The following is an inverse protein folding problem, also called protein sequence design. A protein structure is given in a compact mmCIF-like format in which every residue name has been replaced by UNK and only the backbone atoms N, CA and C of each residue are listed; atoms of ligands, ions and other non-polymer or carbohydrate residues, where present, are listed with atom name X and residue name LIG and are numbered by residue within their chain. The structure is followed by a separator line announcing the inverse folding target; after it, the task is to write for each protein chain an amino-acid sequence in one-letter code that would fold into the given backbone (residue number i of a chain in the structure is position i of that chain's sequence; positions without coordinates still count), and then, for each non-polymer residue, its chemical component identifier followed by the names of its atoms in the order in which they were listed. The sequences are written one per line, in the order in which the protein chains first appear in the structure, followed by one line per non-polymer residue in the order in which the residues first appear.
data_IF_702632447588
#
_entry.id   IF_702632447588
#
_cell.length_a   1.000
_cell.length_b   1.000
_cell.length_c   1.000
_cell.angle_alpha   90.00
_cell.angle_beta   90.00
_cell.angle_gamma   90.00
#
_symmetry.space_group_name_H-M   'P 1'
#
loop_
_entity.id
_entity.type
_entity.pdbx_description
1 polymer ?
#
# COMPACT_ATOMS: atom_id res chain seq x y z
N UNK A 1 14.74 -10.71 1.75
CA UNK A 1 14.54 -11.51 0.44
C UNK A 1 15.33 -10.18 -0.55
N UNK A 2 16.16 -10.96 -1.20
CA UNK A 2 16.77 -10.19 -2.52
C UNK A 2 15.69 -9.75 -3.47
N UNK A 3 16.66 -8.44 -4.21
CA UNK A 3 15.15 -8.25 -5.04
C UNK A 3 16.24 -8.38 -5.97
N UNK A 4 15.67 -8.94 -6.95
CA UNK A 4 16.09 -9.70 -8.88
C UNK A 4 16.15 -8.32 -9.47
N UNK A 5 16.73 -8.29 -10.55
CA UNK A 5 16.55 -7.15 -11.73
C UNK A 5 17.12 -7.73 -12.93
N UNK A 6 16.66 -7.83 -13.93
CA UNK A 6 16.88 -7.87 -15.22
C UNK A 6 16.82 -6.64 -15.90
N UNK A 7 17.25 -6.83 -17.22
CA UNK A 7 17.45 -5.16 -18.06
C UNK A 7 18.27 -4.21 -17.02
N UNK A 8 18.94 -2.94 -17.86
CA UNK A 8 19.67 -1.91 -17.41
C UNK A 8 18.46 -0.31 -17.09
N UNK A 9 18.50 -0.46 -15.40
CA UNK A 9 17.85 0.40 -15.10
C UNK A 9 18.30 1.83 -15.37
N UNK A 10 18.37 3.30 -15.51
CA UNK A 10 19.05 4.27 -15.04
C UNK A 10 18.95 4.25 -13.75
N UNK A 11 18.11 4.37 -12.88
CA UNK A 11 18.34 4.56 -11.58
C UNK A 11 17.87 2.37 -11.31
N UNK A 12 18.67 1.53 -10.84
CA UNK A 12 18.25 0.47 -10.48
C UNK A 12 18.30 0.37 -8.78
N UNK A 13 17.70 -0.01 -7.69
CA UNK A 13 17.42 -0.16 -6.73
C UNK A 13 18.95 -0.48 -6.08
N UNK A 14 19.13 0.34 -4.56
CA UNK A 14 20.62 0.41 -4.38
C UNK A 14 20.65 -1.11 -4.03
N UNK A 15 19.95 -2.25 -3.77
CA UNK A 15 20.42 -3.40 -3.37
C UNK A 15 20.26 -4.45 -4.39
N UNK A 16 19.40 -4.53 -5.39
CA UNK A 16 18.99 -4.83 -6.73
C UNK A 16 20.35 -6.38 -7.06
N UNK A 17 20.02 -7.03 -6.82
CA UNK A 17 20.35 -8.31 -7.52
C UNK A 17 20.46 -8.24 -8.73
N UNK A 18 21.76 -7.79 -10.18
CA UNK A 18 21.39 -7.80 -11.48
C UNK A 18 21.24 -9.43 -11.75
N UNK A 19 20.59 -9.66 -12.64
CA UNK A 19 20.74 -10.92 -13.17
C UNK A 19 20.72 -11.06 -14.87
N UNK A 20 21.25 -12.18 -15.63
CA UNK A 20 21.03 -12.06 -17.07
C UNK A 20 19.81 -12.47 -18.16
N UNK A 21 19.60 -13.62 -16.87
CA UNK A 21 18.60 -14.52 -16.96
C UNK A 21 17.14 -14.56 -16.15
N UNK A 22 15.70 -14.64 -16.53
CA UNK A 22 14.79 -14.94 -15.70
C UNK A 22 15.56 -16.24 -14.35
N UNK A 23 15.73 -17.08 -14.96
CA UNK A 23 16.27 -18.64 -14.36
C UNK A 23 17.45 -17.89 -13.30
N UNK A 24 18.19 -17.42 -13.58
CA UNK A 24 18.70 -16.71 -12.54
C UNK A 24 18.74 -16.08 -11.38
N UNK A 25 17.09 -15.63 -11.23
CA UNK A 25 16.46 -15.56 -9.82
C UNK A 25 16.51 -16.34 -8.68
N UNK A 26 17.18 -15.60 -7.72
CA UNK A 26 16.67 -16.68 -6.18
C UNK A 26 15.59 -15.80 -5.89
N UNK A 27 14.58 -16.66 -6.04
CA UNK A 27 13.15 -16.79 -6.08
C UNK A 27 11.96 -17.09 -7.13
N UNK A 28 10.89 -16.61 -7.14
CA UNK A 28 9.41 -17.08 -7.87
C UNK A 28 9.41 -15.56 -8.37
N UNK A 29 10.04 -14.10 -8.34
CA UNK A 29 9.81 -13.24 -8.91
C UNK A 29 11.37 -12.19 -8.82
N UNK A 30 10.80 -11.53 -9.93
CA UNK A 30 11.98 -10.66 -10.69
C UNK A 30 11.34 -9.40 -11.17
N UNK A 31 12.05 -8.37 -11.53
CA UNK A 31 11.91 -7.22 -11.76
C UNK A 31 12.45 -7.36 -13.35
N UNK A 32 12.31 -6.52 -14.50
CA UNK A 32 12.32 -6.25 -15.38
C UNK A 32 12.65 -5.15 -15.71
N UNK A 33 13.63 -4.35 -16.26
CA UNK A 33 13.34 -2.84 -16.76
C UNK A 33 13.11 -3.18 -18.47
N UNK A 34 11.71 -2.75 -18.90
CA UNK A 34 12.04 -2.64 -19.95
C UNK A 34 10.73 -1.58 -20.37
N UNK A 35 11.10 -1.01 -21.68
CA UNK A 35 9.70 0.22 -22.29
C UNK A 35 9.80 0.88 -21.27
N UNK A 36 11.08 1.65 -20.41
CA UNK A 36 10.94 2.68 -19.51
C UNK A 36 10.46 2.28 -18.39
N UNK A 37 9.89 0.98 -17.72
CA UNK A 37 9.81 0.74 -16.71
C UNK A 37 10.00 -0.72 -16.24
N UNK A 38 9.14 -0.81 -15.00
CA UNK A 38 9.75 -2.11 -14.11
C UNK A 38 8.32 -2.69 -14.24
N UNK A 39 8.84 -4.04 -14.73
CA UNK A 39 7.68 -4.93 -14.83
C UNK A 39 7.69 -6.14 -13.48
N UNK A 40 6.74 -6.08 -12.71
CA UNK A 40 7.29 -7.23 -12.10
C UNK A 40 6.64 -8.86 -12.19
N UNK A 41 7.74 -9.50 -12.95
CA UNK A 41 7.46 -10.78 -13.86
C UNK A 41 7.87 -11.72 -12.68
N UNK A 42 6.74 -13.02 -12.56
CA UNK A 42 6.95 -14.28 -12.24
C UNK A 42 7.50 -15.33 -13.07
N UNK A 43 8.76 -15.86 -12.23
CA UNK A 43 10.04 -16.83 -12.75
C UNK A 43 9.24 -17.96 -14.05
N UNK A 44 8.23 -18.36 -13.45
CA UNK A 44 7.35 -19.55 -13.81
C UNK A 44 6.20 -18.68 -15.12
N UNK A 45 6.22 -17.65 -15.18
CA UNK A 45 5.14 -17.49 -16.02
C UNK A 45 3.92 -17.50 -15.71
N UNK A 46 3.59 -17.54 -14.72
CA UNK A 46 2.20 -18.60 -13.83
C UNK A 46 0.84 -16.84 -14.04
N UNK A 47 1.43 -15.99 -14.12
CA UNK A 47 1.36 -14.32 -14.23
C UNK A 47 1.44 -13.52 -15.22
N UNK A 48 0.80 -12.55 -16.44
CA UNK A 48 1.71 -11.63 -17.09
C UNK A 48 2.05 -10.61 -16.13
N UNK A 49 3.13 -9.98 -16.65
CA UNK A 49 3.74 -8.74 -16.35
C UNK A 49 2.98 -7.46 -15.53
N UNK A 50 3.44 -7.56 -14.62
CA UNK A 50 2.39 -6.26 -13.64
C UNK A 50 3.51 -5.02 -13.83
N UNK A 51 2.93 -3.81 -13.91
CA UNK A 51 3.26 -2.74 -14.03
C UNK A 51 2.70 -1.83 -13.29
N UNK A 52 2.60 -0.61 -12.58
CA UNK A 52 2.27 0.40 -12.19
C UNK A 52 2.56 1.50 -12.70
N UNK A 53 1.10 1.96 -13.21
CA UNK A 53 1.44 3.41 -14.12
C UNK A 53 -0.40 4.39 -13.20
N UNK A 54 0.26 5.51 -12.50
CA UNK A 54 -0.75 6.52 -11.99
C UNK A 54 -1.85 7.27 -13.05
N UNK A 55 -1.52 7.32 -14.20
CA UNK A 55 -2.24 7.82 -15.56
C UNK A 55 -2.91 6.74 -15.40
N UNK A 56 -3.30 5.42 -15.15
CA UNK A 56 -4.34 4.77 -15.42
C UNK A 56 -5.81 4.93 -14.55
N UNK A 57 -5.13 5.21 -13.31
CA UNK A 57 -5.64 5.81 -12.21
C UNK A 57 -6.90 7.30 -12.33
N UNK A 58 -6.56 8.01 -13.24
CA UNK A 58 -7.04 9.33 -13.43
C UNK A 58 -8.44 9.03 -14.17
N UNK A 59 -9.67 9.69 -13.37
CA UNK A 59 -11.02 9.99 -13.52
C UNK A 59 -11.81 8.35 -13.19
N UNK A 60 -11.30 7.56 -12.88
CA UNK A 60 -11.78 6.04 -11.67
C UNK A 60 -12.25 6.97 -10.74
N UNK A 61 -13.58 6.58 -10.42
CA UNK A 61 -14.15 6.86 -9.22
C UNK A 61 -13.36 5.98 -8.49
N UNK A 62 -13.28 5.82 -7.19
CA UNK A 62 -12.72 4.58 -6.16
C UNK A 62 -13.81 5.12 -5.26
N UNK A 63 -13.90 4.42 -3.73
CA UNK A 63 -14.91 4.08 -3.15
C UNK A 63 -14.82 5.68 -2.29
N UNK A 64 -15.87 5.96 -2.16
CA UNK A 64 -16.55 7.42 -1.49
C UNK A 64 -15.93 6.91 -0.19
N UNK A 65 -15.91 5.98 0.41
CA UNK A 65 -16.35 5.77 1.74
C UNK A 65 -14.89 5.83 2.36
N UNK A 66 -13.72 5.79 1.91
CA UNK A 66 -12.19 5.58 2.43
C UNK A 66 -11.77 7.17 2.72
N UNK A 67 -12.02 8.22 1.49
CA UNK A 67 -12.03 9.43 2.39
C UNK A 67 -12.99 9.99 3.53
N UNK A 68 -14.15 9.41 3.70
CA UNK A 68 -15.09 10.03 4.56
C UNK A 68 -14.51 9.27 5.97
N UNK A 69 -13.87 8.58 5.69
CA UNK A 69 -12.94 8.20 7.17
C UNK A 69 -12.02 8.99 7.98
N UNK A 70 -11.50 9.53 6.77
CA UNK A 70 -10.55 11.01 6.92
C UNK A 70 -10.98 12.69 7.32
N UNK A 71 -12.60 12.50 7.36
CA UNK A 71 -13.18 13.86 7.48
C UNK A 71 -12.54 14.13 8.84
N UNK A 72 -12.32 16.10 8.46
CA UNK A 72 -11.63 16.56 9.46
C UNK A 72 -10.29 16.65 9.69
N UNK A 73 -9.72 16.01 8.79
CA UNK A 73 -8.03 15.77 8.10
C UNK A 73 -7.27 16.15 7.16
N UNK A 74 -7.80 16.69 6.40
CA UNK A 74 -7.62 17.45 4.96
C UNK A 74 -5.64 17.85 5.45
N UNK A 75 -5.76 18.75 6.48
CA UNK A 75 -4.49 19.49 6.36
C UNK A 75 -3.23 18.84 7.07
N UNK A 76 -3.82 17.12 7.96
CA UNK A 76 -3.18 17.02 8.97
C UNK A 76 -2.18 15.63 8.81
N UNK A 77 -1.21 15.01 8.94
CA UNK A 77 -0.04 14.53 8.59
C UNK A 77 -1.06 13.02 8.45
N UNK A 78 -0.99 12.66 7.59
CA UNK A 78 -1.70 10.67 7.54
C UNK A 78 -0.75 10.16 7.23
N UNK A 79 -0.47 9.14 7.70
CA UNK A 79 0.24 7.74 7.14
C UNK A 79 -0.55 6.68 6.46
N UNK A 80 -0.02 6.17 5.43
CA UNK A 80 -0.06 4.72 5.04
C UNK A 80 0.61 3.76 5.06
N UNK A 81 0.36 3.09 5.99
CA UNK A 81 1.15 1.93 6.81
C UNK A 81 1.47 0.85 6.37
N UNK A 82 0.43 0.64 5.17
CA UNK A 82 0.33 -0.68 4.58
C UNK A 82 0.67 -0.64 2.76
N UNK A 83 1.07 0.82 1.98
CA UNK A 83 1.11 0.91 0.78
C UNK A 83 0.95 0.35 -0.19
N UNK A 84 1.41 -1.10 -0.43
CA UNK A 84 1.19 -1.69 -1.27
C UNK A 84 1.40 -1.45 -3.13
N UNK A 85 0.18 -1.31 -3.89
CA UNK A 85 0.14 -0.91 -5.06
C UNK A 85 -0.23 0.81 -4.92
N UNK A 86 -0.23 1.35 -3.80
CA UNK A 86 -0.76 2.73 -3.59
C UNK A 86 -1.59 3.25 -4.33
N UNK A 87 -2.57 2.18 -4.22
CA UNK A 87 -4.37 2.81 -5.19
C UNK A 87 -5.02 3.62 -3.94
N UNK A 88 -5.39 2.94 -2.77
CA UNK A 88 -5.97 3.60 -1.57
C UNK A 88 -5.18 5.26 -1.34
N UNK A 89 -3.86 5.35 -1.15
CA UNK A 89 -2.81 6.34 -1.35
C UNK A 89 -3.36 7.61 -2.24
N UNK A 90 -3.23 7.02 -3.48
CA UNK A 90 -3.47 7.84 -4.66
C UNK A 90 -4.67 8.18 -4.31
N UNK A 91 -6.05 7.85 -4.07
CA UNK A 91 -7.27 7.71 -3.94
C UNK A 91 -7.31 9.09 -3.02
N UNK A 92 -7.20 8.94 -2.15
CA UNK A 92 -6.39 9.51 -1.11
C UNK A 92 -5.85 11.34 -1.23
N UNK A 93 -4.73 10.83 -1.97
CA UNK A 93 -4.00 12.06 -2.68
C UNK A 93 -4.81 12.74 -3.68
N UNK A 94 -5.49 12.49 -4.41
CA UNK A 94 -6.34 13.15 -5.83
C UNK A 94 -8.11 13.29 -4.79
N UNK A 95 -7.82 13.20 -3.68
CA UNK A 95 -9.30 13.96 -2.45
C UNK A 95 -8.58 15.33 -1.53
N UNK A 96 -7.10 15.38 -1.84
CA UNK A 96 -6.16 16.59 -1.26
C UNK A 96 -5.61 16.34 -0.18
N UNK A 97 -5.92 14.90 0.02
CA UNK A 97 -5.12 14.09 1.14
C UNK A 97 -3.43 14.46 1.37
N UNK A 98 -2.51 14.68 2.07
CA UNK A 98 -0.95 13.98 2.06
C UNK A 98 -0.91 13.31 2.99
N UNK A 99 0.12 12.39 2.41
CA UNK A 99 0.04 10.84 3.19
C UNK A 99 1.82 10.46 2.90
N UNK A 100 2.20 10.06 3.88
CA UNK A 100 3.41 9.34 4.08
C UNK A 100 3.15 7.63 3.97
N UNK A 101 3.83 6.82 2.96
CA UNK A 101 4.00 5.50 2.38
C UNK A 101 4.72 4.86 3.15
N UNK A 102 4.14 3.63 3.87
CA UNK A 102 5.19 2.93 4.04
C UNK A 102 5.42 1.82 3.27
N UNK A 103 6.49 1.12 2.52
CA UNK A 103 6.22 -0.30 2.29
C UNK A 103 7.62 -0.96 2.39
N UNK A 104 7.56 -1.94 3.01
CA UNK A 104 8.51 -2.99 3.30
C UNK A 104 9.06 -3.94 2.53
N UNK A 105 8.16 -4.42 1.26
CA UNK A 105 8.22 -5.37 -0.09
C UNK A 105 9.44 -4.46 -1.34
N UNK A 106 10.68 -4.54 -1.01
CA UNK A 106 11.53 -4.31 -1.72
C UNK A 106 11.12 -4.35 -3.20
N UNK A 107 10.54 -5.46 -3.78
CA UNK A 107 9.81 -5.34 -4.99
C UNK A 107 8.34 -4.13 -5.30
N UNK A 108 7.59 -3.82 -4.58
CA UNK A 108 6.08 -3.20 -4.07
C UNK A 108 7.26 -1.57 -4.35
N UNK A 109 7.90 -1.70 -3.47
CA UNK A 109 8.24 -0.32 -2.89
C UNK A 109 9.21 0.16 -3.93
N UNK A 110 9.74 -0.71 -4.83
CA UNK A 110 10.15 -0.15 -6.34
C UNK A 110 9.41 -0.15 -7.82
N UNK A 111 8.60 -0.88 -7.42
CA UNK A 111 7.48 -0.85 -8.36
C UNK A 111 6.67 1.06 -7.94
N UNK A 112 6.62 1.03 -6.88
CA UNK A 112 5.46 2.19 -6.57
C UNK A 112 6.28 3.48 -6.58
N UNK A 113 7.79 3.44 -6.20
CA UNK A 113 8.56 4.54 -6.28
C UNK A 113 8.86 4.89 -7.88
N UNK A 114 9.06 4.08 -8.61
CA UNK A 114 9.39 4.55 -9.85
C UNK A 114 7.90 5.03 -10.79
N UNK A 115 6.44 4.62 -10.53
CA UNK A 115 5.15 5.09 -10.68
C UNK A 115 4.83 6.62 -9.85
N UNK A 116 5.58 7.10 -8.86
CA UNK A 116 5.50 7.98 -8.23
C UNK A 116 6.46 8.83 -9.18
N UNK A 117 7.50 8.76 -9.21
CA UNK A 117 8.33 9.90 -9.95
C UNK A 117 7.70 9.51 -11.51
N UNK A 118 7.31 8.95 -12.38
CA UNK A 118 6.85 9.04 -13.47
C UNK A 118 5.31 10.10 -13.65
N UNK A 119 4.76 9.22 -12.61
CA UNK A 119 3.71 10.80 -12.15
C UNK A 119 3.89 11.96 -11.52
N UNK A 120 5.13 12.29 -11.08
CA UNK A 120 6.16 14.06 -10.94
C UNK A 120 5.94 14.21 -11.94
N UNK A 121 6.26 13.43 -12.97
CA UNK A 121 6.70 13.98 -14.47
C UNK A 121 5.70 14.51 -15.46
N UNK A 122 4.50 13.72 -14.82
CA UNK A 122 3.47 13.73 -15.74
C UNK A 122 2.25 15.32 -15.70
N UNK A 123 2.13 16.35 -16.57
CA UNK A 123 1.32 17.32 -16.06
C UNK A 123 -0.21 17.24 -14.94
N UNK A 124 -0.51 16.15 -15.68
CA UNK A 124 -1.66 15.49 -15.33
C UNK A 124 -2.49 14.67 -14.20
N UNK A 125 -1.35 14.30 -13.52
CA UNK A 125 -1.09 13.19 -12.57
C UNK A 125 0.06 14.03 -11.23
N UNK A 126 1.08 15.08 -11.64
CA UNK A 126 2.33 15.54 -10.94
C UNK A 126 1.57 16.35 -9.58
N UNK A 127 0.39 16.97 -9.34
CA UNK A 127 -0.20 17.98 -8.04
C UNK A 127 -0.53 16.67 -7.25
N UNK A 128 -0.72 15.31 -7.73
CA UNK A 128 -1.66 14.23 -7.12
C UNK A 128 -0.72 13.65 -6.44
N UNK A 129 0.50 13.38 -7.49
CA UNK A 129 2.14 12.48 -6.81
C UNK A 129 2.99 13.40 -5.93
N UNK A 130 3.05 14.77 -5.91
CA UNK A 130 3.28 15.64 -5.13
C UNK A 130 2.86 15.60 -3.66
N UNK A 131 1.80 14.52 -3.37
CA UNK A 131 1.39 14.72 -2.13
C UNK A 131 1.44 13.17 -1.30
N UNK A 132 2.31 12.60 -1.93
CA UNK A 132 2.59 11.43 -1.53
C UNK A 132 4.23 11.19 -1.17
N UNK A 133 4.46 10.99 -0.24
CA UNK A 133 6.02 10.80 0.29
C UNK A 133 6.28 8.75 0.93
N UNK A 134 7.03 8.15 -0.45
CA UNK A 134 7.13 6.81 -0.04
C UNK A 134 8.28 6.72 0.89
N UNK A 135 8.40 5.42 1.94
CA UNK A 135 9.76 5.19 2.67
C UNK A 135 9.58 3.46 2.30
N UNK A 136 10.95 3.13 2.09
CA UNK A 136 11.07 1.79 2.46
C UNK A 136 10.91 1.03 3.22
N UNK A 137 9.78 1.11 4.62
CA UNK A 137 10.60 0.26 5.75
C UNK A 137 9.76 -0.62 6.43
N UNK A 138 9.43 -1.02 7.08
CA UNK A 138 8.39 -2.00 7.55
C UNK A 138 7.80 -0.50 8.95
N UNK A 139 6.54 -0.52 8.80
CA UNK A 139 5.62 0.38 9.33
C UNK A 139 5.90 -0.05 10.76
N UNK A 140 5.62 -1.11 11.30
CA UNK A 140 5.64 -1.55 12.70
C UNK A 140 6.90 -0.81 13.06
N UNK A 141 7.70 -0.92 12.62
CA UNK A 141 9.29 -0.71 13.09
C UNK A 141 9.55 0.91 13.50
N UNK A 142 8.79 1.55 11.90
CA UNK A 142 9.37 3.24 11.49
C UNK A 142 8.12 4.05 12.23
N UNK A 143 7.14 4.30 12.49
CA UNK A 143 6.54 4.54 12.93
C UNK A 143 6.61 4.97 13.75
N UNK A 144 6.54 6.57 14.16
CA UNK A 144 6.73 7.22 15.47
C UNK A 144 5.93 7.49 16.20
N UNK A 145 5.54 7.35 17.98
CA UNK A 145 4.73 8.23 18.54
C UNK A 145 4.11 9.38 18.32
N UNK A 146 2.87 9.56 18.23
CA UNK A 146 2.31 11.22 18.03
C UNK A 146 2.39 11.57 16.71
N UNK A 147 2.98 10.93 15.46
CA UNK A 147 3.92 11.53 14.75
C UNK A 147 2.70 11.78 13.71
N UNK A 148 1.31 11.07 13.58
CA UNK A 148 0.41 11.34 12.71
C UNK A 148 -0.77 11.67 13.19
N UNK A 149 -1.90 11.88 12.36
CA UNK A 149 -3.23 12.65 13.22
C UNK A 149 -4.12 10.97 12.77
N UNK A 150 -3.94 10.35 11.46
CA UNK A 150 -4.35 8.81 11.49
C UNK A 150 -3.67 7.99 10.60
N UNK A 151 -3.28 6.83 10.93
CA UNK A 151 -2.97 5.92 10.54
C UNK A 151 -3.82 5.18 9.95
N UNK A 152 -3.38 4.85 8.61
CA UNK A 152 -4.34 4.12 7.24
C UNK A 152 -3.62 2.52 7.28
N UNK A 153 -4.15 1.20 7.47
CA UNK A 153 -3.89 -0.22 7.32
C UNK A 153 -4.60 -0.37 6.71
N UNK A 154 -3.87 -1.23 5.25
CA UNK A 154 -5.00 -2.69 4.61
C UNK A 154 -4.12 -3.79 4.37
N UNK A 155 -3.86 -4.68 5.50
CA UNK A 155 -3.36 -5.60 5.71
C UNK A 155 -3.89 -6.98 4.80
N UNK A 156 -3.38 -7.44 4.57
CA UNK A 156 -3.13 -8.70 3.55
C UNK A 156 -4.30 -9.54 4.53
N UNK A 157 -5.65 -10.10 3.82
CA UNK A 157 -6.37 -10.78 4.91
C UNK A 157 -6.62 -11.85 3.32
N UNK A 158 -6.30 -13.20 4.00
CA UNK A 158 -6.36 -14.69 2.99
C UNK A 158 -8.15 -14.55 2.84
N UNK A 159 -8.10 -14.07 1.55
CA UNK A 159 -9.49 -14.54 0.76
C UNK A 159 -9.95 -16.07 0.97
N UNK A 160 -10.83 -16.35 1.53
CA UNK A 160 -11.27 -17.51 1.21
C UNK A 160 -11.71 -17.67 -0.14
N UNK A 161 -11.27 -19.13 -1.14
CA UNK A 161 -11.06 -19.05 -2.68
C UNK A 161 -12.66 -18.66 -2.97
N UNK A 162 -13.26 -17.80 -3.57
CA UNK A 162 -14.14 -17.86 -4.55
C UNK A 162 -14.18 -16.63 -5.76
N UNK A 163 -13.73 -17.07 -6.84
CA UNK A 163 -14.12 -16.35 -8.25
C UNK A 163 -12.62 -16.19 -9.21
N UNK A 164 -12.71 -17.05 -10.03
CA UNK A 164 -11.35 -17.11 -10.82
C UNK A 164 -10.54 -16.57 -11.69
N UNK A 165 -11.32 -15.06 -12.03
CA UNK A 165 -11.02 -13.62 -13.09
C UNK A 165 -10.24 -13.06 -12.59
N UNK A 166 -10.52 -12.27 -11.12
CA UNK A 166 -9.72 -11.00 -10.59
C UNK A 166 -8.92 -11.89 -9.86
N UNK A 167 -8.57 -12.95 -9.61
CA UNK A 167 -7.44 -13.27 -8.80
C UNK A 167 -5.95 -13.84 -9.01
N UNK A 168 -5.80 -13.86 -10.40
CA UNK A 168 -4.47 -14.37 -10.37
C UNK A 168 -3.47 -12.76 -9.97
N UNK A 169 -3.36 -12.05 -10.55
CA UNK A 169 -2.63 -10.48 -10.02
C UNK A 169 -2.46 -10.86 -8.71
N UNK A 170 -3.54 -10.70 -8.16
CA UNK A 170 -3.68 -10.35 -6.33
C UNK A 170 -3.05 -11.56 -5.72
N UNK A 171 -3.13 -12.87 -5.74
CA UNK A 171 -2.18 -13.91 -5.80
C UNK A 171 -1.00 -13.93 -6.05
N UNK A 172 -0.63 -13.46 -7.30
CA UNK A 172 1.10 -13.54 -7.18
C UNK A 172 1.65 -12.37 -6.35
N UNK A 173 0.99 -11.32 -5.79
CA UNK A 173 0.86 -10.23 -4.72
C UNK A 173 1.06 -10.92 -3.59
N UNK A 174 0.09 -11.53 -3.21
CA UNK A 174 0.07 -12.33 -1.48
C UNK A 174 1.00 -13.51 -1.39
N UNK A 175 1.78 -13.88 -2.50
CA UNK A 175 2.40 -14.83 -2.55
C UNK A 175 3.61 -13.70 -2.09
N UNK A 176 3.98 -12.92 -3.15
CA UNK A 176 5.36 -12.02 -3.04
C UNK A 176 5.00 -11.13 -1.47
N UNK A 177 3.72 -10.49 -0.74
CA UNK A 177 3.75 -10.22 0.01
C UNK A 177 4.58 -11.12 0.74
N UNK A 178 3.63 -12.33 1.36
CA UNK A 178 3.75 -12.97 2.33
C UNK A 178 2.71 -12.62 3.26
N UNK A 179 2.42 -13.09 4.24
CA UNK A 179 1.85 -12.49 5.18
C UNK A 179 2.14 -12.25 6.62
N UNK A 180 2.72 -11.07 6.44
CA UNK A 180 2.93 -10.36 8.16
C UNK A 180 2.25 -11.08 9.24
N UNK A 181 3.19 -11.94 9.71
CA UNK A 181 2.76 -12.59 11.02
C UNK A 181 2.46 -11.93 12.10
N UNK A 182 2.59 -10.67 11.80
CA UNK A 182 2.61 -9.90 13.00
C UNK A 182 1.53 -9.03 12.59
N UNK A 183 -0.05 -8.62 12.59
CA UNK A 183 -0.60 -7.89 12.71
C UNK A 183 -1.32 -7.28 14.10
N UNK A 184 -1.04 -8.05 14.94
CA UNK A 184 -1.00 -7.12 16.65
C UNK A 184 -0.19 -6.11 16.58
N UNK A 185 1.30 -6.64 16.37
CA UNK A 185 2.35 -5.51 16.47
C UNK A 185 2.41 -4.05 15.41
N UNK A 186 1.54 -4.39 14.20
CA UNK A 186 1.15 -3.24 13.27
C UNK A 186 0.19 -2.25 13.85
N UNK A 187 -0.86 -2.96 14.62
CA UNK A 187 -1.80 -2.32 14.82
C UNK A 187 -1.55 -1.26 16.31
N UNK A 188 -0.89 -2.12 17.29
CA UNK A 188 -0.14 -1.64 18.32
C UNK A 188 0.52 -0.71 17.81
N UNK A 189 1.27 -0.54 16.99
CA UNK A 189 2.55 0.37 16.99
C UNK A 189 1.86 1.91 16.12
N UNK A 190 0.51 1.69 15.41
CA UNK A 190 -0.56 2.41 14.07
C UNK A 190 -0.96 3.04 15.22
N UNK A 191 -1.63 3.09 16.76
CA UNK A 191 -2.50 3.24 17.81
C UNK A 191 -1.37 4.02 18.41
N UNK A 192 -0.40 3.81 19.21
CA UNK A 192 0.67 4.91 19.31
C UNK A 192 1.34 5.54 18.29
N UNK A 193 1.48 5.40 17.29
CA UNK A 193 1.52 6.74 16.51
C UNK A 193 0.43 7.27 15.68
N UNK A 194 -0.64 7.29 16.04
CA UNK A 194 -1.60 8.07 15.39
C UNK A 194 -2.35 9.43 16.93
N UNK A 195 -2.55 10.33 16.79
CA UNK A 195 -3.04 11.51 17.45
C UNK A 195 -4.55 11.01 17.47
N UNK A 196 -5.33 10.73 16.10
CA UNK A 196 -6.86 11.01 16.08
C UNK A 196 -7.37 9.76 16.32
N UNK A 197 -7.35 9.15 15.13
CA UNK A 197 -7.58 7.25 14.88
C UNK A 197 -6.28 6.69 13.87
N UNK A 198 -7.11 5.31 14.09
CA UNK A 198 -6.37 4.33 13.24
C UNK A 198 -7.55 4.01 12.55
N UNK A 199 -7.42 3.86 11.13
CA UNK A 199 -8.26 3.15 10.14
C UNK A 199 -7.85 1.57 9.58
N UNK A 200 -8.99 0.35 9.44
CA UNK A 200 -8.36 -0.65 9.38
C UNK A 200 -9.19 -1.21 8.48
N UNK A 201 -8.73 -1.05 6.95
CA UNK A 201 -10.01 -2.24 5.84
C UNK A 201 -9.71 -3.34 6.02
N UNK A 202 -11.03 -3.69 5.91
CA UNK A 202 -11.30 -5.21 6.14
C UNK A 202 -12.68 -5.49 5.11
N UNK A 203 -12.31 -6.87 4.69
CA UNK A 203 -13.60 -7.61 4.16
C UNK A 203 -14.70 -7.53 5.08
N UNK A 204 -15.94 -7.29 4.97
CA UNK A 204 -17.07 -6.97 5.36
C UNK A 204 -17.56 -7.83 6.62
N UNK A 205 -17.61 -9.45 6.16
CA UNK A 205 -17.46 -10.03 7.33
C UNK A 205 -16.30 -10.45 8.33
N UNK A 206 -15.04 -10.02 7.79
CA UNK A 206 -14.04 -10.19 8.33
C UNK A 206 -13.66 -10.60 9.76
N UNK A 207 -12.89 -10.79 10.87
CA UNK A 207 -12.81 -10.62 12.34
C UNK A 207 -11.81 -9.28 12.20
N UNK A 208 -12.03 -8.35 13.38
CA UNK A 208 -10.77 -7.32 13.62
C UNK A 208 -9.87 -7.92 13.45
N UNK A 209 -8.99 -7.13 12.99
CA UNK A 209 -7.71 -6.80 13.05
C UNK A 209 -6.90 -7.06 14.42
N UNK A 210 -6.27 -8.51 14.52
CA UNK A 210 -5.71 -8.86 15.72
C UNK A 210 -6.47 -9.20 17.17
N UNK A 211 -7.62 -9.44 16.53
CA UNK A 211 -8.92 -9.98 17.25
C UNK A 211 -9.79 -8.97 18.31
N UNK A 212 -8.58 -7.52 18.07
CA UNK A 212 -8.76 -6.30 18.95
C UNK A 212 -10.41 -5.14 18.26
N UNK A 213 -11.60 -5.50 19.67
CA UNK A 213 -12.07 -4.80 19.02
C UNK A 213 -12.26 -3.03 18.38
N UNK A 214 -12.56 -2.88 17.10
CA UNK A 214 -12.89 -1.06 16.77
C UNK A 214 -13.63 -0.58 17.85
N UNK A 215 -14.06 0.67 17.93
CA UNK A 215 -14.86 1.81 18.53
C UNK A 215 -15.81 1.81 17.74
N UNK A 216 -15.82 2.20 16.24
CA UNK A 216 -17.04 2.06 15.49
C UNK A 216 -16.11 1.40 14.00
N UNK A 217 -17.18 0.84 13.14
CA UNK A 217 -16.72 0.80 11.56
C UNK A 217 -17.60 1.92 10.75
N UNK A 218 -17.16 2.00 9.48
CA UNK A 218 -17.75 2.27 8.73
C UNK A 218 -18.26 1.65 7.46
N UNK A 219 -19.05 0.97 7.28
CA UNK A 219 -19.62 0.00 5.75
C UNK A 219 -19.25 0.87 4.60
N UNK A 220 -18.73 0.44 3.77
CA UNK A 220 -18.56 0.64 2.15
C UNK A 220 -18.96 -0.49 1.37
N UNK A 221 -19.18 -0.08 0.00
CA UNK A 221 -19.98 -1.83 -0.42
C UNK A 221 -19.53 -3.06 -0.55
N UNK A 222 -18.06 -3.20 -0.14
CA UNK A 222 -17.69 -4.71 -0.11
C UNK A 222 -16.62 -4.57 0.68
N UNK A 223 -16.68 -3.69 1.33
CA UNK A 223 -15.27 -3.46 2.73
C UNK A 223 -16.22 -2.84 3.35
N UNK A 224 -15.69 -2.88 4.83
CA UNK A 224 -15.88 -1.79 5.77
C UNK A 224 -14.38 -1.44 6.12
N UNK A 225 -14.41 -0.13 7.24
CA UNK A 225 -13.18 0.57 7.73
C UNK A 225 -13.58 0.40 9.11
N UNK A 226 -12.70 -0.31 10.00
CA UNK A 226 -12.59 -0.44 11.65
C UNK A 226 -11.97 0.71 12.25
N UNK A 227 -12.39 1.37 12.98
CA UNK A 227 -11.96 2.57 13.79
C UNK A 227 -11.59 2.71 15.25
N UNK A 228 -10.61 3.13 15.21
CA UNK A 228 -9.86 2.55 16.57
C UNK A 228 -9.42 4.10 16.69
N UNK A 229 -10.07 4.91 17.74
CA UNK A 229 -9.58 6.23 18.11
C UNK A 229 -8.35 5.95 19.56
N UNK A 230 -7.70 7.52 19.21
CA UNK A 230 -6.25 7.53 19.87
C UNK A 230 -7.17 8.13 21.29
N UNK A 231 -5.90 7.24 22.14
CA UNK A 231 -6.74 7.35 23.88
C UNK A 231 -6.86 9.17 24.25
N UNK A 232 -6.61 9.97 23.35
CA UNK A 232 -6.90 11.51 23.68
C UNK A 232 -8.01 12.12 22.78
N UNK A 233 -8.24 11.21 21.92
CA UNK A 233 -9.31 11.70 20.87
C UNK A 233 -10.21 12.27 22.02
N UNK A 234 -10.97 13.61 22.20
CA UNK A 234 -12.15 14.71 22.84
C UNK A 234 -13.53 13.72 22.09
N UNK A 235 -13.76 13.19 22.70
CA UNK A 235 -15.19 12.20 22.85
C UNK A 235 -16.12 13.61 21.93
N UNK A 236 -16.36 13.40 20.50
CA UNK A 236 -17.26 14.43 20.05
C UNK A 236 -19.07 14.00 20.05
N UNK A 237 -19.32 14.55 21.36
CA UNK A 237 -21.00 14.47 21.52
C UNK A 237 -21.46 14.81 20.16
#
# INVERSE_FOLDING_TARGET
MKLNLLGESPLPPPDAHRIARPEDADGDYYLHWRDERYHLCDRQNRHPPLTLDFADYLGRSGSETLPKTLRGLADAPIADATAGWGKDAWLLASRGFTLTLYERNPYLHTLLAAALAAAQENPRTAAIAARLTLNHADAAAALAPASFAAVYLDPMYPERRKSAKVKKHMQALQQLIGHSGDDGALLARARLAATRRVIVKRPQHAPPLADTAPHYHIDGPNTRYDIYLAPNTPDKN
#
